data_IF_908078211792
#
_entry.id   IF_908078211792
#
_cell.length_a   1.000
_cell.length_b   1.000
_cell.length_c   1.000
_cell.angle_alpha   90.00
_cell.angle_beta   90.00
_cell.angle_gamma   90.00
#
_symmetry.space_group_name_H-M   'P 1'
#
loop_
_entity.id
_entity.type
_entity.pdbx_description
1 polymer ?
#
# COMPACT_ATOMS: atom_id res chain seq x y z
N UNK A 1 -10.65 4.40 -92.13
CA UNK A 1 -9.87 4.47 -90.98
C UNK A 1 -9.27 3.92 -90.25
N UNK A 2 -8.36 3.60 -89.24
CA UNK A 2 -8.04 2.69 -88.70
C UNK A 2 -8.83 2.45 -87.26
N UNK A 3 -8.79 1.17 -86.63
CA UNK A 3 -9.61 1.22 -85.54
C UNK A 3 -9.12 1.93 -84.09
N UNK A 4 -9.93 2.70 -83.41
CA UNK A 4 -9.56 3.44 -82.21
C UNK A 4 -8.67 1.90 -80.98
N UNK A 5 -7.15 2.34 -81.22
CA UNK A 5 -6.62 1.75 -79.58
C UNK A 5 -7.19 1.94 -78.53
N UNK A 6 -7.29 0.81 -77.82
CA UNK A 6 -7.67 0.86 -75.91
C UNK A 6 -6.27 1.39 -75.34
N UNK A 7 -6.17 2.19 -74.65
CA UNK A 7 -5.15 2.59 -73.77
C UNK A 7 -5.35 2.04 -72.49
N UNK A 8 -4.72 1.13 -71.89
CA UNK A 8 -5.24 0.54 -70.42
C UNK A 8 -5.16 1.46 -69.44
N UNK A 9 -6.10 1.64 -68.16
CA UNK A 9 -6.29 2.69 -67.77
C UNK A 9 -5.10 2.34 -66.17
N UNK A 10 -4.61 3.01 -65.74
CA UNK A 10 -2.65 3.13 -64.78
C UNK A 10 -3.90 2.46 -62.98
N UNK A 11 -3.45 0.81 -62.85
CA UNK A 11 -3.62 0.11 -61.76
C UNK A 11 -3.21 0.68 -60.72
N UNK A 12 -3.91 1.47 -59.82
CA UNK A 12 -3.67 1.79 -58.53
C UNK A 12 -2.98 1.04 -57.75
N UNK A 13 -1.55 1.34 -57.47
CA UNK A 13 -0.97 0.52 -56.21
C UNK A 13 -1.61 0.80 -54.74
N UNK A 14 -1.72 -0.30 -54.18
CA UNK A 14 -1.85 -0.05 -53.05
C UNK A 14 -1.15 0.77 -51.96
N UNK A 15 -1.41 1.59 -50.75
CA UNK A 15 -0.92 2.30 -50.19
C UNK A 15 -0.30 1.04 -48.93
N UNK A 16 0.81 1.43 -48.09
CA UNK A 16 0.92 0.66 -47.46
C UNK A 16 0.39 0.73 -45.84
N UNK A 17 -0.65 -0.20 -45.63
CA UNK A 17 -1.49 -0.06 -44.23
C UNK A 17 -0.47 0.08 -42.62
N UNK A 18 -0.62 1.47 -42.41
CA UNK A 18 0.06 1.26 -40.92
C UNK A 18 -0.10 0.48 -40.44
N UNK A 19 1.12 0.00 -39.52
CA UNK A 19 1.25 -0.96 -38.91
C UNK A 19 0.81 -0.70 -37.32
N UNK A 20 -0.32 -1.03 -36.57
CA UNK A 20 -0.30 -0.56 -35.58
C UNK A 20 0.88 -0.48 -34.38
N UNK A 21 1.09 0.36 -34.35
CA UNK A 21 2.40 0.08 -32.60
C UNK A 21 1.31 -0.23 -31.30
N UNK A 22 1.91 -1.69 -31.26
CA UNK A 22 1.63 -1.78 -29.47
C UNK A 22 1.44 -0.79 -28.33
N UNK A 23 0.43 -0.67 -27.78
CA UNK A 23 0.04 -0.05 -27.09
C UNK A 23 1.71 0.19 -25.92
N UNK A 24 1.76 1.08 -25.99
CA UNK A 24 2.78 1.48 -24.57
C UNK A 24 2.28 1.19 -23.00
N UNK A 25 2.83 -0.30 -22.28
CA UNK A 25 2.73 0.08 -21.02
C UNK A 25 2.15 0.94 -20.15
N UNK A 26 0.88 1.13 -19.82
CA UNK A 26 0.94 1.99 -18.62
C UNK A 26 1.09 2.15 -17.64
N UNK A 27 1.96 3.45 -16.90
CA UNK A 27 2.89 3.10 -15.58
C UNK A 27 1.96 3.13 -15.38
N UNK A 28 2.22 1.78 -13.80
CA UNK A 28 1.38 1.15 -12.76
C UNK A 28 1.90 2.64 -11.82
N UNK A 29 0.74 3.42 -11.10
CA UNK A 29 0.77 4.03 -10.02
C UNK A 29 1.82 3.60 -8.86
N UNK A 30 3.22 4.40 -8.12
CA UNK A 30 3.94 3.73 -7.35
C UNK A 30 2.97 4.42 -6.20
N UNK A 31 2.76 2.65 -5.43
CA UNK A 31 1.80 3.01 -4.21
C UNK A 31 2.27 3.51 -2.67
N UNK A 32 2.00 4.79 -2.33
CA UNK A 32 2.52 5.06 -0.99
C UNK A 32 3.11 4.16 0.22
N UNK A 33 4.08 4.12 1.02
CA UNK A 33 4.25 3.61 1.70
C UNK A 33 4.80 2.29 1.38
N UNK A 34 4.86 1.55 0.20
CA UNK A 34 5.45 0.56 -0.48
C UNK A 34 6.72 0.79 -1.16
N UNK A 35 6.23 0.97 -2.60
CA UNK A 35 6.91 1.29 -3.67
C UNK A 35 8.01 3.43 -3.69
N UNK A 36 7.12 3.82 -2.50
CA UNK A 36 7.83 5.15 -2.09
C UNK A 36 7.77 5.49 -0.80
N UNK A 37 8.86 5.83 -0.28
CA UNK A 37 8.55 6.43 1.71
C UNK A 37 7.56 7.20 1.55
N UNK A 38 6.91 7.17 2.46
CA UNK A 38 5.71 8.21 3.51
C UNK A 38 6.82 8.64 4.15
N UNK A 39 6.49 10.33 4.61
CA UNK A 39 7.21 10.82 5.31
C UNK A 39 6.56 11.50 6.71
N UNK A 40 6.66 11.04 7.69
CA UNK A 40 5.75 11.71 8.98
C UNK A 40 6.93 12.61 10.26
N UNK A 41 6.94 13.38 10.53
CA UNK A 41 7.59 14.70 11.42
C UNK A 41 8.84 14.00 10.49
N UNK A 42 9.11 14.54 9.88
CA UNK A 42 10.91 14.58 9.68
C UNK A 42 11.26 13.23 8.91
N UNK A 43 11.01 11.85 9.55
CA UNK A 43 10.99 10.50 9.78
C UNK A 43 10.48 9.94 8.13
N UNK A 44 11.20 9.33 7.06
CA UNK A 44 10.42 8.48 6.13
C UNK A 44 10.50 7.31 6.82
N UNK A 45 9.30 6.51 6.38
CA UNK A 45 8.44 4.77 6.57
C UNK A 45 8.31 4.60 5.10
N UNK A 46 8.38 2.92 5.28
CA UNK A 46 8.16 1.76 4.10
C UNK A 46 7.95 0.94 4.76
N UNK A 47 6.71 0.54 4.73
CA UNK A 47 6.40 -0.83 4.64
C UNK A 47 7.25 -2.12 4.24
N UNK A 48 7.65 -2.92 5.58
CA UNK A 48 8.81 -4.11 5.09
C UNK A 48 7.48 -4.99 5.00
N UNK A 49 6.76 -5.39 5.79
CA UNK A 49 5.91 -6.80 6.26
C UNK A 49 5.00 -6.51 6.69
N UNK A 50 3.77 -7.17 6.40
CA UNK A 50 2.55 -7.10 7.66
C UNK A 50 2.43 -8.58 7.66
N UNK A 51 2.03 -9.34 8.89
CA UNK A 51 1.45 -10.19 9.47
C UNK A 51 0.52 -9.99 10.29
N UNK A 52 -0.48 -11.23 10.29
CA UNK A 52 -1.42 -11.34 11.10
C UNK A 52 -1.26 -12.58 11.76
N UNK A 53 -1.90 -11.98 13.15
CA UNK A 53 -1.02 -13.06 14.26
C UNK A 53 -2.36 -13.58 15.45
N UNK A 54 -2.36 -14.67 15.75
CA UNK A 54 -3.47 -14.86 16.65
C UNK A 54 -3.05 -14.56 17.85
N UNK A 55 -1.72 -13.93 18.19
CA UNK A 55 -1.34 -13.79 19.63
C UNK A 55 -0.06 -13.22 19.30
N UNK A 56 0.37 -12.52 20.33
CA UNK A 56 2.02 -11.36 20.30
C UNK A 56 2.12 -11.85 21.94
N UNK A 57 3.76 -11.93 21.60
CA UNK A 57 4.62 -11.92 22.57
C UNK A 57 4.96 -10.57 22.83
N UNK A 58 4.80 -9.47 24.45
CA UNK A 58 5.26 -8.18 24.49
C UNK A 58 6.74 -8.54 25.39
N UNK A 59 7.19 -7.24 25.36
CA UNK A 59 8.82 -7.09 25.71
C UNK A 59 9.13 -7.58 27.55
N UNK A 60 7.79 -7.10 28.28
CA UNK A 60 7.82 -7.95 29.50
C UNK A 60 7.13 -9.83 29.44
N UNK A 61 7.94 -10.10 28.45
CA UNK A 61 7.76 -11.79 27.93
C UNK A 61 6.16 -12.45 28.19
N UNK A 62 5.37 -11.54 27.98
CA UNK A 62 3.74 -11.99 28.46
C UNK A 62 3.20 -12.03 26.85
N UNK A 63 2.30 -13.23 26.78
CA UNK A 63 1.54 -13.54 25.55
C UNK A 63 0.33 -12.63 25.76
N UNK A 64 0.16 -12.54 24.92
CA UNK A 64 -1.75 -11.95 24.81
C UNK A 64 -1.91 -12.28 23.52
N UNK A 65 -3.64 -12.26 23.65
CA UNK A 65 -4.45 -13.00 22.78
C UNK A 65 -5.48 -11.47 22.75
N UNK A 66 -6.05 -11.02 20.88
CA UNK A 66 -7.09 -10.61 20.83
C UNK A 66 -8.39 -10.86 21.85
N UNK A 67 -9.28 -9.76 22.38
CA UNK A 67 -10.46 -10.25 23.61
C UNK A 67 -11.87 -10.75 22.77
N UNK A 68 -11.86 -10.18 21.52
CA UNK A 68 -12.86 -10.63 20.98
C UNK A 68 -12.59 -11.71 20.14
N UNK A 69 -13.50 -12.78 19.29
CA UNK A 69 -13.71 -13.82 18.73
C UNK A 69 -13.50 -13.26 17.21
N UNK A 70 -12.39 -13.78 16.28
CA UNK A 70 -12.51 -12.95 15.27
C UNK A 70 -11.05 -12.53 14.94
N UNK A 71 -11.16 -11.45 16.20
CA UNK A 71 -10.08 -10.61 15.88
C UNK A 71 -8.28 -11.13 16.14
N UNK A 72 -7.36 -10.88 15.24
CA UNK A 72 -6.04 -10.89 14.85
C UNK A 72 -5.21 -9.46 15.81
N UNK A 73 -4.05 -9.95 16.02
CA UNK A 73 -2.85 -8.67 15.84
C UNK A 73 -2.72 -8.44 14.48
N UNK A 74 -2.74 -7.16 13.62
CA UNK A 74 -2.30 -7.01 12.58
C UNK A 74 -0.79 -6.34 12.88
N UNK A 75 0.24 -7.07 12.61
CA UNK A 75 1.60 -6.61 12.60
C UNK A 75 2.47 -5.94 11.94
N UNK A 76 2.87 -4.64 11.67
CA UNK A 76 3.15 -3.83 10.53
C UNK A 76 4.89 -3.65 10.81
N UNK A 77 5.74 -4.33 10.56
CA UNK A 77 6.92 -3.44 10.41
C UNK A 77 7.29 -2.45 9.24
N UNK A 78 7.70 -1.87 9.66
CA UNK A 78 8.66 -0.25 8.61
C UNK A 78 9.78 -0.62 8.48
N UNK A 79 10.71 -0.31 7.81
CA UNK A 79 11.71 0.34 7.77
C UNK A 79 11.55 2.01 7.68
N UNK A 80 12.78 2.77 8.83
CA UNK A 80 12.35 3.85 8.55
C UNK A 80 13.93 4.61 8.53
N UNK A 81 14.05 6.10 8.10
CA UNK A 81 15.61 6.51 8.00
C UNK A 81 14.80 7.99 8.35
N UNK A 82 15.52 8.54 9.11
CA UNK A 82 15.46 9.48 10.23
C UNK A 82 15.53 9.47 11.91
N UNK A 83 15.66 10.38 12.89
CA UNK A 83 15.80 10.51 13.90
C UNK A 83 14.18 10.17 14.40
N UNK A 84 14.26 8.55 14.86
CA UNK A 84 12.19 8.21 15.49
C UNK A 84 12.03 9.33 16.84
N UNK A 85 12.96 9.90 17.63
CA UNK A 85 13.08 10.42 19.00
C UNK A 85 12.36 12.02 18.05
N UNK A 86 12.31 12.18 17.06
CA UNK A 86 11.27 13.11 16.43
C UNK A 86 10.05 12.85 16.10
N UNK A 87 9.88 11.53 16.10
CA UNK A 87 7.98 11.32 15.65
C UNK A 87 7.03 11.74 17.13
N UNK A 88 6.77 12.45 16.98
CA UNK A 88 5.12 12.74 17.88
C UNK A 88 4.55 11.95 17.83
N UNK A 89 4.26 10.34 18.84
CA UNK A 89 3.18 9.97 18.88
C UNK A 89 1.97 10.44 19.68
N UNK A 90 0.71 11.05 18.97
CA UNK A 90 0.06 11.67 20.16
C UNK A 90 -0.98 10.17 20.43
N UNK A 91 -1.22 10.50 21.94
CA UNK A 91 -1.68 9.60 23.03
C UNK A 91 -2.74 10.19 23.02
N UNK A 92 -3.86 9.93 22.43
CA UNK A 92 -5.55 11.03 21.87
C UNK A 92 -6.63 10.04 21.98
N UNK A 93 -7.44 9.78 22.29
CA UNK A 93 -8.92 8.56 21.58
C UNK A 93 -9.09 9.62 20.49
N UNK A 94 -8.93 10.97 19.91
CA UNK A 94 -8.99 11.11 18.47
C UNK A 94 -8.14 10.17 18.03
N UNK A 95 -8.88 9.30 16.93
CA UNK A 95 -8.15 8.34 15.79
C UNK A 95 -7.81 9.13 14.70
N UNK A 96 -8.23 10.50 13.94
CA UNK A 96 -7.46 11.17 13.32
C UNK A 96 -6.32 11.97 13.56
N UNK A 97 -6.36 11.69 14.80
CA UNK A 97 -4.93 12.39 15.34
C UNK A 97 -4.03 11.21 15.85
N UNK A 98 -4.28 10.15 15.30
CA UNK A 98 -3.39 8.68 15.97
C UNK A 98 -2.76 8.14 14.75
N UNK A 99 -2.15 7.34 14.65
CA UNK A 99 -1.84 6.57 14.28
C UNK A 99 -2.73 5.38 14.42
N UNK A 100 -3.12 5.23 13.30
CA UNK A 100 -4.50 3.72 13.18
C UNK A 100 -4.30 3.12 11.98
N UNK A 101 -5.49 2.16 12.08
CA UNK A 101 -5.75 1.01 11.53
C UNK A 101 -7.01 0.97 11.20
N UNK A 102 -7.66 1.18 9.76
CA UNK A 102 -9.07 0.78 9.67
C UNK A 102 -9.27 -0.40 8.85
N UNK A 103 -10.05 -1.55 9.24
CA UNK A 103 -10.14 -2.43 8.31
C UNK A 103 -11.45 -1.88 6.60
N UNK A 104 -11.35 -3.19 6.24
CA UNK A 104 -12.86 -2.87 4.93
C UNK A 104 -13.88 -2.85 5.78
N UNK A 105 -14.30 -3.19 6.73
CA UNK A 105 -15.71 -3.20 7.80
C UNK A 105 -15.83 -1.54 8.50
N UNK A 106 -14.61 -1.01 8.40
CA UNK A 106 -14.99 0.26 8.57
C UNK A 106 -14.45 0.35 9.95
N UNK A 107 -13.70 -0.63 10.84
CA UNK A 107 -13.32 -0.57 12.06
C UNK A 107 -12.12 -0.48 12.23
N UNK A 108 -11.71 1.12 13.20
CA UNK A 108 -10.75 1.54 13.27
C UNK A 108 -10.40 1.35 14.62
N UNK A 109 -9.21 0.65 14.34
CA UNK A 109 -7.90 0.04 15.98
C UNK A 109 -7.20 1.11 15.76
N UNK A 110 -7.35 1.87 17.47
CA UNK A 110 -5.86 2.54 17.57
C UNK A 110 -4.52 1.77 17.85
N UNK A 111 -3.27 2.12 17.65
CA UNK A 111 -1.52 2.06 18.03
C UNK A 111 -1.81 1.28 18.93
N UNK A 112 -1.52 -0.17 19.24
CA UNK A 112 -1.38 -0.97 20.39
C UNK A 112 0.46 -0.61 21.24
N UNK A 113 0.76 -0.40 20.16
CA UNK A 113 2.63 -0.73 20.97
C UNK A 113 3.59 -0.32 19.62
N UNK A 114 4.49 0.60 20.06
CA UNK A 114 6.01 0.95 19.11
C UNK A 114 7.17 0.08 19.84
N UNK A 115 7.77 -1.08 19.03
CA UNK A 115 8.71 -1.34 19.18
C UNK A 115 9.53 -0.92 18.29
N UNK A 116 10.61 -0.04 19.00
CA UNK A 116 12.06 0.04 17.70
C UNK A 116 13.35 -0.32 18.17
N UNK A 117 13.39 -1.36 17.12
CA UNK A 117 14.87 -1.92 17.05
C UNK A 117 15.60 -0.38 16.04
N UNK A 118 16.96 -0.35 16.37
CA UNK A 118 17.65 0.80 15.59
C UNK A 118 17.70 0.39 13.97
N UNK A 119 16.86 -0.55 13.67
CA UNK A 119 16.90 -0.80 12.08
C UNK A 119 15.47 -1.01 11.46
N UNK A 120 14.44 -0.93 12.84
CA UNK A 120 12.72 -1.20 12.64
C UNK A 120 12.02 -1.11 13.40
N UNK A 121 11.01 -0.52 12.80
CA UNK A 121 9.85 0.15 13.71
C UNK A 121 8.70 -0.98 13.50
N UNK A 122 8.00 -1.59 14.51
CA UNK A 122 6.75 -2.81 14.80
C UNK A 122 5.52 -1.75 15.48
N UNK A 123 4.41 -1.37 14.49
CA UNK A 123 3.70 -1.41 14.75
C UNK A 123 2.04 -2.25 15.02
N UNK A 124 1.56 -2.69 16.01
CA UNK A 124 1.04 -4.02 16.36
C UNK A 124 -0.85 -3.22 16.63
N UNK A 125 -1.45 -3.59 15.38
CA UNK A 125 -2.86 -3.32 16.15
C UNK A 125 -4.09 -4.11 16.10
N UNK A 126 -5.30 -4.31 16.65
CA UNK A 126 -6.15 -5.23 16.62
C UNK A 126 -6.99 -5.18 16.00
N UNK A 127 -7.50 -6.47 14.82
CA UNK A 127 -8.18 -6.17 13.77
C UNK A 127 -9.13 -7.17 13.38
N UNK A 128 -10.19 -6.58 12.95
CA UNK A 128 -11.25 -8.66 11.85
C UNK A 128 -10.16 -9.24 11.18
N UNK A 129 -9.57 -10.04 11.92
CA UNK A 129 -9.11 -11.14 11.00
C UNK A 129 -9.63 -11.83 9.51
N UNK A 130 -10.96 -11.54 9.50
CA UNK A 130 -11.53 -11.74 8.37
C UNK A 130 -11.65 -10.36 7.40
N UNK A 131 -11.31 -9.32 7.63
CA UNK A 131 -11.51 -8.39 6.76
C UNK A 131 -10.60 -8.47 5.05
N UNK A 132 -10.87 -7.89 4.26
CA UNK A 132 -9.84 -7.93 3.23
C UNK A 132 -9.39 -7.15 2.60
N UNK A 133 -9.15 -5.97 3.21
CA UNK A 133 -8.37 -4.96 3.54
C UNK A 133 -7.94 -4.31 4.58
N UNK A 134 -6.67 -3.72 4.64
CA UNK A 134 -6.94 -2.54 5.92
C UNK A 134 -5.40 -1.70 5.69
N UNK A 135 -6.05 -0.68 6.18
CA UNK A 135 -5.60 0.84 5.43
C UNK A 135 -4.78 1.42 7.11
N UNK A 136 -3.58 1.83 6.87
CA UNK A 136 -2.77 2.32 7.55
C UNK A 136 -2.89 3.70 7.57
N UNK A 137 -2.71 4.82 8.84
CA UNK A 137 -3.34 5.94 8.75
C UNK A 137 -2.33 6.85 9.64
N UNK A 138 -1.39 7.85 8.80
CA UNK A 138 -0.62 8.57 9.61
C UNK A 138 -1.16 9.88 10.07
N UNK A 139 -1.02 10.36 11.60
CA UNK A 139 -1.56 11.53 11.70
C UNK A 139 -1.74 12.35 11.38
N UNK A 140 -0.91 12.69 10.33
CA UNK A 140 -1.57 14.04 9.55
C UNK A 140 -1.88 13.46 7.91
N UNK A 141 -2.54 12.33 7.89
CA UNK A 141 -3.98 11.95 7.15
C UNK A 141 -3.16 10.98 5.98
N UNK A 142 -2.39 11.14 6.01
CA UNK A 142 -1.30 10.13 4.78
C UNK A 142 -1.47 8.72 5.14
N UNK A 143 -2.50 7.52 4.24
CA UNK A 143 -2.77 6.50 4.45
C UNK A 143 -1.54 5.48 3.21
N UNK A 144 -1.78 4.26 4.03
CA UNK A 144 -0.94 3.29 3.22
C UNK A 144 -1.93 2.05 2.90
N UNK A 145 -1.99 1.58 1.77
CA UNK A 145 -3.27 0.59 1.13
C UNK A 145 -2.08 -0.89 1.88
N UNK A 146 -2.64 -1.57 2.84
CA UNK A 146 -1.64 -2.89 2.96
C UNK A 146 -2.51 -4.06 2.64
N UNK A 147 -3.20 -4.00 1.45
CA UNK A 147 -3.74 -4.82 1.20
C UNK A 147 -2.64 -5.99 0.30
N UNK A 148 -1.74 -5.40 -0.55
CA UNK A 148 -0.91 -5.86 -1.18
C UNK A 148 0.25 -6.75 -0.63
N UNK A 149 0.19 -7.38 0.93
CA UNK A 149 1.10 -7.97 1.69
C UNK A 149 0.09 -9.38 1.95
N UNK A 150 -1.30 -9.74 1.55
CA UNK A 150 -1.88 -10.46 1.78
C UNK A 150 -2.19 -11.59 0.93
N UNK A 151 -1.07 -11.63 -0.56
CA UNK A 151 -1.69 -12.10 -1.85
C UNK A 151 -0.68 -13.32 -1.60
#
# INVERSE_FOLDING_TARGET
APPPTYTPLPTYTPYPTATAIPPTPTPIPARPGIDKPVKYSGVSFTVKAVNLETSWIFDNNETRYPKRSGDLFLVITFNYVGDLKLVTVPQTEDSEKTFHVRDSDGRVDQWTRFESNPERLLAIFVVDGSAENYFFTFPDGQEIDLSSFFH
#
